data_IF_903398657334
#
_entry.id   IF_903398657334
#
_cell.length_a   1.000
_cell.length_b   1.000
_cell.length_c   1.000
_cell.angle_alpha   90.00
_cell.angle_beta   90.00
_cell.angle_gamma   90.00
#
_symmetry.space_group_name_H-M   'P 1'
#
loop_
_entity.id
_entity.type
_entity.pdbx_description
1 polymer ?
#
# COMPACT_ATOMS: atom_id res chain seq x y z
N UNK A 1 -2.33 24.05 3.93
CA UNK A 1 -1.72 24.15 2.46
C UNK A 1 -0.74 23.10 2.81
N UNK A 2 -1.13 21.80 2.19
CA UNK A 2 -0.48 20.36 1.93
C UNK A 2 0.92 20.75 0.96
N UNK A 3 1.85 21.07 1.12
CA UNK A 3 2.97 21.16 0.09
C UNK A 3 3.29 19.91 -0.76
N UNK A 4 2.83 19.98 -1.76
CA UNK A 4 2.95 18.64 -2.61
C UNK A 4 4.18 17.76 -2.90
N UNK A 5 4.90 18.09 -1.51
CA UNK A 5 6.36 17.41 -1.99
C UNK A 5 5.78 16.03 -2.23
N UNK A 6 4.73 15.20 -1.59
CA UNK A 6 4.73 13.30 -1.65
C UNK A 6 3.38 13.65 -2.76
N UNK A 7 3.58 11.96 -3.08
CA UNK A 7 2.24 11.49 -3.64
C UNK A 7 1.63 9.71 -3.31
N UNK A 8 1.17 10.02 -2.96
CA UNK A 8 0.69 8.92 -2.08
C UNK A 8 0.02 7.59 -2.74
N UNK A 9 0.26 6.44 -2.92
CA UNK A 9 0.15 5.36 -3.29
C UNK A 9 -0.41 3.90 -2.20
N UNK A 10 -1.54 3.77 -2.73
CA UNK A 10 -1.82 2.56 -2.04
C UNK A 10 -2.60 1.63 -2.99
N UNK A 11 -2.50 0.08 -2.45
CA UNK A 11 -2.50 -0.89 -3.43
C UNK A 11 -4.42 -1.00 -3.35
N UNK A 12 -4.97 -1.56 -4.57
CA UNK A 12 -6.42 -1.98 -4.79
C UNK A 12 -6.57 -2.92 -3.71
N UNK A 13 -5.99 -3.64 -3.42
CA UNK A 13 -5.88 -5.20 -2.29
C UNK A 13 -5.91 -4.48 -1.07
N UNK A 14 -4.99 -3.82 -0.73
CA UNK A 14 -5.04 -2.59 0.75
C UNK A 14 -6.83 -2.26 0.52
N UNK A 15 -7.31 -1.51 -0.21
CA UNK A 15 -8.59 -1.19 -0.22
C UNK A 15 -9.77 -2.17 -0.25
N UNK A 16 -9.57 -2.93 -0.78
CA UNK A 16 -10.43 -4.55 -0.05
C UNK A 16 -10.27 -4.83 0.88
N UNK A 17 -9.01 -5.18 1.69
CA UNK A 17 -8.89 -5.56 2.89
C UNK A 17 -9.15 -5.10 4.04
N UNK A 18 -9.10 -3.37 3.94
CA UNK A 18 -9.20 -2.26 4.79
C UNK A 18 -10.77 -2.71 4.96
N UNK A 19 -11.42 -2.36 3.76
CA UNK A 19 -12.72 -2.52 3.82
C UNK A 19 -13.67 -3.57 4.07
N UNK A 20 -12.82 -4.95 3.67
CA UNK A 20 -13.36 -5.74 4.27
C UNK A 20 -13.24 -5.85 6.01
N UNK A 21 -12.31 -5.72 6.89
CA UNK A 21 -12.06 -5.29 8.20
C UNK A 21 -12.79 -4.52 9.08
N UNK A 22 -13.02 -3.17 8.33
CA UNK A 22 -13.70 -2.06 8.97
C UNK A 22 -15.19 -2.01 9.24
N UNK A 23 -15.71 -2.54 8.06
CA UNK A 23 -17.00 -3.53 7.83
C UNK A 23 -17.83 -3.55 8.69
N UNK A 24 -16.56 -4.72 9.97
CA UNK A 24 -17.15 -5.36 11.51
C UNK A 24 -17.50 -3.69 12.52
N UNK A 25 -16.44 -2.95 12.05
CA UNK A 25 -16.32 -1.67 13.37
C UNK A 25 -17.62 -0.44 12.87
N UNK A 26 -17.41 -0.43 11.27
CA UNK A 26 -17.88 1.20 11.17
C UNK A 26 -19.65 0.96 10.32
N UNK A 27 -20.67 1.70 10.51
CA UNK A 27 -21.93 1.63 10.07
C UNK A 27 -21.40 2.12 8.78
N UNK A 28 -22.61 1.68 7.58
CA UNK A 28 -22.17 1.35 6.11
C UNK A 28 -21.67 3.02 5.74
N UNK A 29 -22.61 3.86 6.09
CA UNK A 29 -22.53 5.35 5.45
C UNK A 29 -20.42 6.07 6.26
N UNK A 30 -20.63 5.52 7.64
CA UNK A 30 -19.04 6.37 7.91
C UNK A 30 -17.77 4.92 6.93
N UNK A 31 -18.32 3.79 6.83
CA UNK A 31 -16.95 3.05 5.59
C UNK A 31 -16.99 3.66 4.31
N UNK A 32 -18.23 3.81 3.87
CA UNK A 32 -18.00 4.41 2.58
C UNK A 32 -17.32 6.03 2.63
N UNK A 33 -17.72 6.59 3.56
CA UNK A 33 -17.14 7.86 3.56
C UNK A 33 -15.74 8.25 4.24
N UNK A 34 -15.50 7.40 4.66
CA UNK A 34 -13.64 6.80 5.20
C UNK A 34 -13.01 6.22 4.06
N UNK A 35 -13.45 5.34 3.19
CA UNK A 35 -12.53 4.82 2.22
C UNK A 35 -13.03 5.82 0.45
N UNK A 36 -13.58 6.86 0.69
CA UNK A 36 -13.66 7.66 -0.29
C UNK A 36 -12.49 8.81 0.09
N UNK A 37 -12.49 9.30 1.20
CA UNK A 37 -11.94 9.83 1.85
C UNK A 37 -10.34 9.71 1.94
N UNK A 38 -9.87 8.16 2.37
CA UNK A 38 -8.59 7.45 1.95
C UNK A 38 -8.38 7.59 0.07
N UNK A 39 -9.42 7.41 -0.49
CA UNK A 39 -8.84 7.29 -2.15
C UNK A 39 -8.90 8.67 -2.83
N UNK A 40 -9.38 10.17 -1.74
CA UNK A 40 -9.05 11.03 -2.50
C UNK A 40 -7.27 11.45 -1.96
N UNK A 41 -6.89 10.50 -1.20
CA UNK A 41 -5.52 11.41 -0.82
C UNK A 41 -4.58 10.55 -1.42
N UNK A 42 -4.78 9.46 -2.21
CA UNK A 42 -3.57 8.79 -2.92
C UNK A 42 -4.28 8.20 -3.97
N UNK A 43 -3.02 7.41 -5.23
CA UNK A 43 -3.57 7.02 -6.32
C UNK A 43 -3.81 5.47 -5.48
N UNK A 44 -4.35 4.78 -6.31
CA UNK A 44 -4.57 3.37 -6.46
C UNK A 44 -3.86 2.87 -6.99
N UNK A 45 -3.20 1.78 -6.83
CA UNK A 45 -2.27 0.81 -7.98
C UNK A 45 -2.98 0.32 -8.71
N UNK A 46 -2.73 -0.49 -9.54
CA UNK A 46 -3.49 -1.76 -9.98
C UNK A 46 -2.79 -2.56 -9.63
N UNK A 47 -3.75 -4.44 -10.26
CA UNK A 47 -3.29 -5.10 -10.06
C UNK A 47 -3.89 -6.01 -11.12
N UNK A 48 -2.53 -6.35 -12.06
CA UNK A 48 -3.09 -7.01 -12.97
C UNK A 48 -2.70 -7.93 -13.26
N UNK A 49 -3.11 -8.84 -14.88
CA UNK A 49 -2.84 -10.38 -14.64
C UNK A 49 -1.33 -10.73 -14.85
N UNK A 50 -0.27 -9.78 -15.44
CA UNK A 50 1.41 -10.16 -16.12
C UNK A 50 1.79 -9.70 -13.90
N UNK A 51 1.79 -8.84 -13.22
CA UNK A 51 1.42 -8.89 -11.73
C UNK A 51 1.26 -10.37 -11.05
N UNK A 52 0.05 -10.99 -11.38
CA UNK A 52 -0.18 -11.83 -10.23
C UNK A 52 0.62 -13.66 -11.00
N UNK A 53 0.65 -13.62 -12.61
CA UNK A 53 1.56 -14.44 -12.94
C UNK A 53 3.17 -14.25 -12.73
N UNK A 54 3.42 -13.20 -12.29
CA UNK A 54 4.76 -12.82 -12.04
C UNK A 54 5.05 -12.87 -10.04
N UNK A 55 4.33 -12.89 -9.21
CA UNK A 55 4.04 -13.35 -7.90
C UNK A 55 3.80 -14.87 -7.74
N UNK A 56 3.33 -14.98 -8.48
CA UNK A 56 2.98 -16.87 -8.90
C UNK A 56 4.27 -17.93 -9.12
N UNK A 57 5.24 -17.13 -9.77
CA UNK A 57 6.36 -17.45 -10.46
C UNK A 57 7.56 -17.22 -9.57
N UNK A 58 7.40 -17.20 -7.95
CA UNK A 58 8.03 -16.84 -6.53
C UNK A 58 7.34 -17.14 -5.77
N UNK A 59 7.63 -18.02 -5.02
CA UNK A 59 6.90 -19.16 -3.49
C UNK A 59 7.27 -17.64 -2.64
N UNK A 60 6.86 -16.53 -1.96
CA UNK A 60 6.95 -16.19 -1.47
C UNK A 60 5.91 -16.68 0.15
N UNK A 61 6.21 -15.92 1.25
CA UNK A 61 5.71 -16.38 2.47
C UNK A 61 4.10 -15.44 2.44
N UNK A 62 4.16 -14.68 1.93
CA UNK A 62 2.60 -14.11 1.95
C UNK A 62 2.33 -13.20 0.65
N UNK A 63 1.55 -13.66 -0.08
CA UNK A 63 1.16 -14.03 -1.31
C UNK A 63 0.12 -11.99 -1.53
N UNK A 64 0.25 -11.28 -0.59
CA UNK A 64 -0.65 -10.10 -0.79
C UNK A 64 0.64 -9.14 -0.61
N UNK A 65 1.77 -9.37 0.08
CA UNK A 65 2.99 -7.96 0.19
C UNK A 65 3.35 -8.55 -1.39
N UNK A 66 3.82 -9.19 -2.07
CA UNK A 66 4.12 -9.66 -3.36
C UNK A 66 3.39 -9.10 -4.34
N UNK A 67 2.01 -9.23 -4.23
CA UNK A 67 1.11 -8.38 -4.73
C UNK A 67 1.22 -6.88 -5.06
N UNK A 68 1.20 -6.10 -3.36
CA UNK A 68 1.37 -4.78 -3.32
C UNK A 68 2.83 -4.52 -3.77
N UNK A 69 3.85 -5.18 -3.46
CA UNK A 69 4.94 -4.50 -3.77
C UNK A 69 5.36 -4.61 -5.38
N UNK A 70 5.20 -5.68 -6.38
CA UNK A 70 4.75 -6.04 -7.68
C UNK A 70 4.00 -4.63 -8.23
N UNK A 71 2.49 -4.25 -7.64
CA UNK A 71 1.95 -2.86 -8.34
C UNK A 71 2.82 -1.66 -7.38
N UNK A 72 3.44 -1.60 -6.75
CA UNK A 72 4.17 -0.25 -5.70
C UNK A 72 5.74 -0.30 -7.34
N UNK A 73 6.15 -1.44 -7.75
CA UNK A 73 7.28 -1.45 -8.51
C UNK A 73 6.34 -0.97 -9.79
N UNK A 74 5.08 -1.19 -10.66
CA UNK A 74 5.03 -0.69 -11.80
C UNK A 74 4.55 0.28 -11.74
N UNK A 75 4.65 1.12 -10.36
CA UNK A 75 3.98 2.96 -10.61
C UNK A 75 5.46 3.81 -9.86
N UNK A 76 6.52 2.54 -10.05
CA UNK A 76 7.80 3.17 -9.77
C UNK A 76 7.80 3.97 -8.46
N UNK A 77 7.15 3.62 -7.72
CA UNK A 77 7.31 3.84 -6.17
C UNK A 77 8.83 4.02 -5.53
N UNK A 78 9.03 5.81 -4.86
CA UNK A 78 10.31 5.25 -4.31
C UNK A 78 10.35 4.85 -2.95
N UNK A 79 9.25 4.37 -1.75
CA UNK A 79 9.55 3.89 -0.85
C UNK A 79 8.03 3.06 -0.39
N UNK A 80 8.15 2.19 0.62
CA UNK A 80 6.89 1.35 1.20
C UNK A 80 7.54 1.23 2.38
N UNK A 81 6.16 2.09 2.83
CA UNK A 81 5.88 2.74 4.11
C UNK A 81 4.60 1.40 4.83
N UNK A 82 5.52 0.56 5.75
CA UNK A 82 4.79 -0.32 6.68
C UNK A 82 5.17 -0.64 8.09
N UNK A 83 4.51 -0.73 8.99
CA UNK A 83 4.47 -1.85 10.29
C UNK A 83 5.63 -3.27 10.41
N UNK A 84 5.16 -3.59 9.15
CA UNK A 84 6.08 -4.51 8.87
C UNK A 84 6.72 -4.87 7.79
N UNK A 85 8.36 -4.06 8.23
CA UNK A 85 9.44 -4.05 7.88
C UNK A 85 10.07 -5.52 6.99
N UNK A 86 10.03 -6.06 8.31
CA UNK A 86 10.96 -7.69 8.19
C UNK A 86 10.43 -8.45 6.86
N UNK A 87 9.25 -8.04 6.64
CA UNK A 87 8.31 -9.12 5.76
C UNK A 87 8.56 -8.49 4.07
N UNK A 88 9.09 -7.48 4.20
CA UNK A 88 9.61 -6.64 2.72
C UNK A 88 10.58 -6.65 2.43
N UNK A 89 11.64 -6.83 3.61
CA UNK A 89 13.31 -6.40 3.11
C UNK A 89 13.55 -7.70 2.21
N UNK A 90 12.88 -9.10 1.52
CA UNK A 90 13.94 -9.85 0.99
C UNK A 90 13.55 -9.49 -0.30
N UNK A 91 13.07 -8.39 -0.60
CA UNK A 91 12.33 -7.89 -1.99
C UNK A 91 12.22 -6.83 -2.54
N UNK A 92 11.94 -6.04 -1.61
CA UNK A 92 11.62 -4.15 -1.38
C UNK A 92 13.10 -3.68 -1.13
N UNK A 93 13.77 -2.55 -1.90
CA UNK A 93 14.61 -1.91 -1.71
C UNK A 93 14.53 -0.82 -0.96
N UNK A 94 13.65 0.19 -0.29
CA UNK A 94 13.28 0.94 0.22
C UNK A 94 11.92 0.96 1.05
N UNK A 95 12.36 -0.08 2.30
CA UNK A 95 11.17 0.10 3.13
C UNK A 95 11.50 0.78 4.30
N UNK A 96 10.31 1.53 4.88
CA UNK A 96 10.23 2.33 6.49
C UNK A 96 9.40 1.93 7.05
N UNK A 97 8.95 2.32 8.64
CA UNK A 97 8.12 2.31 9.18
C UNK A 97 7.45 3.64 9.19
N UNK A 98 6.18 3.69 9.28
CA UNK A 98 5.82 5.65 9.30
C UNK A 98 6.28 6.11 10.07
N UNK A 99 7.02 5.84 11.10
CA UNK A 99 7.76 7.10 12.36
C UNK A 99 8.99 7.14 11.33
N UNK A 100 9.85 6.59 11.02
CA UNK A 100 11.49 6.25 10.54
C UNK A 100 11.00 7.20 8.61
N UNK A 101 9.75 7.15 8.35
CA UNK A 101 9.54 7.70 6.69
C UNK A 101 8.91 9.26 7.21
N UNK A 102 8.48 9.60 8.68
CA UNK A 102 8.64 11.19 8.70
C UNK A 102 9.59 11.66 9.10
N UNK A 103 10.19 10.89 10.03
CA UNK A 103 11.69 11.53 10.07
C UNK A 103 12.59 12.01 8.92
N UNK A 104 12.35 11.04 7.95
CA UNK A 104 13.58 11.24 6.87
C UNK A 104 12.99 12.34 5.94
N UNK A 105 11.47 13.05 5.87
CA UNK A 105 11.29 13.89 5.13
C UNK A 105 10.85 15.36 5.86
N UNK A 106 11.20 15.00 7.33
CA UNK A 106 11.06 16.56 8.23
C UNK A 106 12.65 17.25 8.72
N UNK A 107 13.83 16.37 8.05
CA UNK A 107 14.89 16.90 8.38
C UNK A 107 14.91 17.52 6.71
#
# INVERSE_FOLDING_TARGET
MFRRKIQLYVSAITFINAFFILRKSYSREELYQSMLGLASLCEITDVDKEIIKKCLSFERKDFEDSVQYESALLHQVDVIVTRNVKDFRDFAENVQTPADFLESILV
#
